data_IF_388752688911
#
_entry.id   IF_388752688911
#
_cell.length_a   1.000
_cell.length_b   1.000
_cell.length_c   1.000
_cell.angle_alpha   90.00
_cell.angle_beta   90.00
_cell.angle_gamma   90.00
#
_symmetry.space_group_name_H-M   'P 1'
#
loop_
_entity.id
_entity.type
_entity.pdbx_description
1 polymer ?
#
# COMPACT_ATOMS: atom_id res chain seq x y z
N UNK A 1 -13.56 -2.13 12.22
CA UNK A 1 -13.22 -3.57 12.14
C UNK A 1 -11.70 -3.37 11.65
N UNK A 2 -10.27 -3.92 12.80
CA UNK A 2 -9.12 -3.61 12.46
C UNK A 2 -8.92 -4.75 11.46
N UNK A 3 -8.53 -4.19 10.21
CA UNK A 3 -7.63 -5.38 8.81
C UNK A 3 -6.02 -5.48 9.52
N UNK A 4 -5.73 -6.78 9.10
CA UNK A 4 -4.82 -7.59 9.40
C UNK A 4 -4.05 -7.71 7.83
N UNK A 5 -2.88 -7.64 7.66
CA UNK A 5 -1.93 -8.38 6.68
C UNK A 5 -0.23 -8.58 6.79
N UNK A 6 -0.11 -8.79 5.77
CA UNK A 6 1.14 -9.36 5.72
C UNK A 6 2.13 -8.20 4.29
N UNK A 7 3.40 -7.83 4.91
CA UNK A 7 4.43 -7.47 4.03
C UNK A 7 5.52 -7.10 4.17
N UNK A 8 6.49 -6.25 3.25
CA UNK A 8 7.92 -6.03 3.26
C UNK A 8 8.06 -5.83 4.17
N UNK A 9 9.01 -6.02 5.09
CA UNK A 9 9.87 -5.59 6.27
C UNK A 9 10.61 -4.10 5.94
N UNK A 10 10.41 -3.72 5.52
CA UNK A 10 10.46 -1.85 4.91
C UNK A 10 9.57 -1.10 5.41
N UNK A 11 8.33 -1.78 5.51
CA UNK A 11 7.31 -0.99 6.07
C UNK A 11 7.30 -0.07 7.47
N UNK A 12 6.72 1.22 7.08
CA UNK A 12 6.67 1.48 8.60
C UNK A 12 5.39 2.25 8.84
N UNK A 13 5.09 2.77 10.20
CA UNK A 13 4.21 3.44 10.11
C UNK A 13 4.05 5.15 9.21
N UNK A 14 2.82 5.19 8.89
CA UNK A 14 2.58 6.16 7.73
C UNK A 14 2.46 5.85 6.27
N UNK A 15 3.29 4.66 5.92
CA UNK A 15 2.80 4.09 4.62
C UNK A 15 1.70 3.95 4.34
N UNK A 16 1.75 3.77 2.73
CA UNK A 16 0.25 3.80 2.08
C UNK A 16 -0.35 2.61 1.42
N UNK A 17 -1.29 2.00 1.90
CA UNK A 17 -1.74 0.80 1.57
C UNK A 17 -3.20 1.40 -0.09
N UNK A 18 -2.20 0.69 -1.12
CA UNK A 18 -3.18 1.35 -2.19
C UNK A 18 -3.29 0.14 -3.25
N UNK A 19 -4.46 0.34 -3.81
CA UNK A 19 -4.95 -0.45 -5.11
C UNK A 19 -4.88 0.40 -6.08
N UNK A 20 -3.00 0.37 -7.10
CA UNK A 20 -3.07 0.76 -8.10
C UNK A 20 -3.76 0.24 -9.44
N UNK A 21 -4.44 1.47 -10.03
CA UNK A 21 -4.90 0.62 -11.48
C UNK A 21 -4.44 -0.27 -12.36
N UNK A 22 -4.97 -1.41 -12.80
CA UNK A 22 -4.43 -2.41 -13.40
C UNK A 22 -3.56 -3.42 -12.34
N UNK A 23 -2.81 -2.85 -10.98
CA UNK A 23 -2.48 -3.91 -10.14
C UNK A 23 -3.50 -5.05 -9.61
N UNK A 24 -3.10 -6.12 -9.60
CA UNK A 24 -3.70 -7.34 -9.25
C UNK A 24 -3.86 -7.37 -7.75
N UNK A 25 -2.85 -6.85 -6.51
CA UNK A 25 -2.83 -6.75 -5.50
C UNK A 25 -2.31 -5.56 -4.62
N UNK A 26 -3.11 -5.00 -3.55
CA UNK A 26 -2.65 -4.20 -3.01
C UNK A 26 -0.91 -3.92 -2.87
N UNK A 27 -0.66 -3.05 -2.82
CA UNK A 27 0.67 -2.66 -2.42
C UNK A 27 0.68 -1.58 -1.41
N UNK A 28 2.09 -1.19 -1.20
CA UNK A 28 2.93 -0.23 0.38
C UNK A 28 3.60 1.20 -0.76
N UNK A 29 3.15 2.05 -0.53
CA UNK A 29 3.61 3.42 -1.12
C UNK A 29 4.30 4.03 0.07
N UNK A 30 5.32 4.99 -0.10
CA UNK A 30 5.47 6.04 0.83
C UNK A 30 5.74 6.97 0.39
N UNK A 31 4.73 7.88 0.94
CA UNK A 31 4.82 9.56 0.83
C UNK A 31 6.19 10.00 0.70
N UNK A 32 7.21 11.12 -0.06
CA UNK A 32 7.87 11.55 -0.04
C UNK A 32 7.96 12.75 -1.02
N UNK A 33 8.67 13.91 0.29
CA UNK A 33 8.03 15.26 -0.23
C UNK A 33 6.78 15.95 0.67
N UNK A 34 7.11 17.39 1.12
CA UNK A 34 5.96 17.55 2.11
C UNK A 34 5.39 18.84 1.08
N UNK A 35 5.98 19.24 0.12
CA UNK A 35 5.55 20.22 -0.90
C UNK A 35 5.00 19.82 -2.38
N UNK A 36 3.90 20.19 -3.10
CA UNK A 36 3.25 19.79 -4.01
C UNK A 36 4.31 19.97 -5.35
N UNK A 37 5.31 20.61 -5.40
CA UNK A 37 6.24 20.50 -6.21
C UNK A 37 7.19 19.34 -6.21
N UNK A 38 7.47 18.88 -4.96
CA UNK A 38 8.26 17.74 -5.06
C UNK A 38 7.51 16.11 -4.34
N UNK A 39 6.09 16.36 -4.66
CA UNK A 39 5.40 15.15 -4.24
C UNK A 39 5.77 13.87 -5.09
N UNK A 40 6.30 12.94 -4.20
CA UNK A 40 6.12 11.90 -4.75
C UNK A 40 6.27 10.75 -3.86
N UNK A 41 5.54 9.25 -4.50
CA UNK A 41 5.30 8.38 -3.64
C UNK A 41 6.58 7.20 -4.38
N UNK A 42 6.92 6.89 -3.43
CA UNK A 42 8.07 5.04 -3.71
C UNK A 42 7.83 3.88 -3.27
N UNK A 43 7.82 3.22 -4.15
CA UNK A 43 7.28 2.28 -4.17
C UNK A 43 8.03 0.62 -3.08
N UNK A 44 7.39 0.66 -1.75
CA UNK A 44 7.99 -0.22 -0.91
C UNK A 44 7.61 -1.38 -1.18
N UNK A 45 6.85 -1.76 -1.72
CA UNK A 45 6.08 -3.31 -1.87
C UNK A 45 4.80 -3.71 -2.15
N UNK A 46 4.80 -5.46 -2.54
CA UNK A 46 2.93 -5.58 -2.56
C UNK A 46 3.01 -6.22 -1.24
N UNK A 47 1.64 -6.11 -0.92
CA UNK A 47 1.19 -6.59 0.88
C UNK A 47 0.16 -7.38 0.58
N UNK A 48 -0.11 -8.28 1.58
CA UNK A 48 -1.45 -9.15 1.49
C UNK A 48 -2.48 -8.22 2.81
N UNK A 49 -3.88 -8.48 2.53
CA UNK A 49 -4.75 -7.99 3.69
C UNK A 49 -6.03 -9.03 3.65
N UNK A 50 -5.97 -9.47 4.98
CA UNK A 50 -6.40 -10.58 4.86
C UNK A 50 -8.11 -9.91 4.91
N UNK A 51 -8.65 -10.93 4.33
CA UNK A 51 -10.52 -10.34 4.05
C UNK A 51 -10.19 -9.03 2.68
N UNK A 52 -9.19 -9.13 2.46
CA UNK A 52 -9.37 -8.02 1.09
C UNK A 52 -9.09 -8.79 -0.07
N UNK A 53 -8.56 -10.16 0.25
CA UNK A 53 -7.30 -10.27 -1.39
C UNK A 53 -7.65 -12.13 -1.38
N UNK A 54 -9.03 -12.15 -1.27
CA UNK A 54 -9.63 -13.64 -1.71
C UNK A 54 -11.01 -13.43 -2.67
N UNK A 55 -10.08 -12.68 -3.60
CA UNK A 55 -11.74 -12.14 -4.69
C UNK A 55 -12.41 -11.04 -3.91
N UNK A 56 -12.45 -11.13 -2.92
CA UNK A 56 -13.77 -9.72 -2.42
C UNK A 56 -13.52 -8.70 -2.45
N UNK A 57 -12.52 -8.18 -3.22
CA UNK A 57 -12.19 -6.74 -4.03
C UNK A 57 -12.10 -6.55 -5.20
N UNK A 58 -13.27 -5.98 -5.41
CA UNK A 58 -13.86 -5.63 -7.07
C UNK A 58 -14.07 -4.01 -6.74
#
# INVERSE_FOLDING_TARGET
KWLFGLGSRYIKGGDLVCILFRCSVPVVLRKCGDDSLNLHYEFVGKCYIHGKMDGEVL
#
